data_IF_708534669497
#
_entry.id   IF_708534669497
#
_cell.length_a   1.000
_cell.length_b   1.000
_cell.length_c   1.000
_cell.angle_alpha   90.00
_cell.angle_beta   90.00
_cell.angle_gamma   90.00
#
_symmetry.space_group_name_H-M   'P 1'
#
loop_
_entity.id
_entity.type
_entity.pdbx_description
1 polymer ?
#
# COMPACT_ATOMS: atom_id res chain seq x y z
N UNK A 1 26.55 -5.46 -1.34
CA UNK A 1 25.20 -5.47 -0.52
C UNK A 1 24.14 -7.06 -0.83
N UNK A 2 24.52 -8.00 -0.13
CA UNK A 2 23.68 -9.11 -0.41
C UNK A 2 22.14 -8.83 -0.64
N UNK A 3 21.64 -8.76 -1.89
CA UNK A 3 19.98 -8.32 -2.06
C UNK A 3 19.25 -8.86 -1.21
N UNK A 4 18.71 -8.43 0.32
CA UNK A 4 18.17 -9.31 1.06
C UNK A 4 16.57 -8.92 -0.01
N UNK A 5 16.01 -10.54 0.00
CA UNK A 5 14.59 -10.42 -0.62
C UNK A 5 13.67 -10.59 0.32
N UNK A 6 13.00 -9.04 -0.08
CA UNK A 6 12.25 -7.92 0.63
C UNK A 6 10.81 -8.94 -0.18
N UNK A 7 10.00 -9.25 1.03
CA UNK A 7 8.76 -9.90 0.48
C UNK A 7 7.64 -8.16 0.08
N UNK A 8 7.50 -7.78 -0.84
CA UNK A 8 7.29 -6.16 -1.19
C UNK A 8 6.04 -6.32 -1.08
N UNK A 9 4.73 -5.80 -0.62
CA UNK A 9 3.49 -5.37 -0.75
C UNK A 9 2.88 -3.69 -1.28
N UNK A 10 2.15 -3.75 -2.18
CA UNK A 10 1.85 -2.40 -2.51
C UNK A 10 -0.05 -2.08 -2.58
N UNK A 11 -0.34 -1.29 -2.21
CA UNK A 11 -1.86 -1.30 -1.91
C UNK A 11 -2.34 0.41 -2.73
N UNK A 12 -3.27 -0.01 -3.41
CA UNK A 12 -3.96 1.22 -4.14
C UNK A 12 -5.61 0.87 -4.04
N UNK A 13 -5.76 2.14 -3.96
CA UNK A 13 -7.67 2.20 -4.25
C UNK A 13 -8.03 2.32 -5.52
N UNK A 14 -6.76 2.72 -6.23
CA UNK A 14 -7.45 2.72 -8.04
C UNK A 14 -6.57 1.41 -8.75
N UNK A 15 -7.77 0.70 -8.98
CA UNK A 15 -7.52 -0.71 -9.33
C UNK A 15 -6.05 -0.38 -10.82
N UNK A 16 -6.54 0.80 -11.70
CA UNK A 16 -5.78 1.39 -12.80
C UNK A 16 -3.95 1.40 -12.32
N UNK A 17 -3.68 1.58 -11.41
CA UNK A 17 -2.46 1.96 -10.41
C UNK A 17 -1.75 0.76 -10.32
N UNK A 18 -2.74 -0.19 -10.20
CA UNK A 18 -2.17 -1.80 -9.26
C UNK A 18 -1.88 -2.26 -10.52
N UNK A 19 -2.78 -2.19 -11.83
CA UNK A 19 -2.20 -3.05 -12.84
C UNK A 19 -1.03 -2.78 -13.92
N UNK A 20 -0.96 -1.56 -13.87
CA UNK A 20 0.68 -0.62 -14.23
C UNK A 20 1.53 -1.12 -13.15
N UNK A 21 1.70 -1.39 -11.82
CA UNK A 21 2.55 -1.50 -10.91
C UNK A 21 2.85 -3.56 -11.19
N UNK A 22 1.67 -3.81 -11.12
CA UNK A 22 1.73 -5.40 -11.54
C UNK A 22 3.05 -5.56 -12.88
N UNK A 23 2.43 -5.14 -13.98
CA UNK A 23 3.17 -5.37 -14.72
C UNK A 23 4.50 -4.52 -14.92
N UNK A 24 4.70 -3.59 -14.41
CA UNK A 24 6.25 -3.13 -14.36
C UNK A 24 7.15 -3.55 -12.86
N UNK A 25 5.93 -4.27 -12.26
CA UNK A 25 7.60 -5.11 -10.91
C UNK A 25 6.57 -6.70 -10.79
N UNK A 26 6.50 -7.36 -11.69
CA UNK A 26 6.25 -8.42 -11.66
C UNK A 26 6.62 -9.73 -10.18
N UNK A 27 7.55 -9.28 -9.77
CA UNK A 27 7.66 -10.05 -8.83
C UNK A 27 7.31 -9.77 -7.00
N UNK A 28 7.08 -8.56 -7.42
CA UNK A 28 6.32 -7.51 -6.45
C UNK A 28 4.58 -8.24 -6.07
N UNK A 29 4.03 -8.00 -4.49
CA UNK A 29 2.64 -8.17 -4.50
C UNK A 29 1.74 -6.92 -4.43
N UNK A 30 1.09 -7.00 -5.65
CA UNK A 30 -0.04 -5.43 -5.33
C UNK A 30 -1.18 -5.81 -5.31
N UNK A 31 -2.18 -5.50 -5.00
CA UNK A 31 -3.30 -5.75 -4.87
C UNK A 31 -4.58 -4.04 -4.51
N UNK A 32 -5.09 -4.53 -5.03
CA UNK A 32 -6.61 -3.49 -4.98
C UNK A 32 -6.98 -3.37 -2.83
N UNK A 33 -6.65 -1.95 -2.98
CA UNK A 33 -7.39 -2.24 -0.74
C UNK A 33 -7.75 -0.84 -0.83
N UNK A 34 -8.29 -0.55 0.48
CA UNK A 34 -8.81 0.88 0.85
C UNK A 34 -7.47 0.77 2.25
N UNK A 35 -6.67 1.81 2.44
CA UNK A 35 -6.20 2.13 3.28
C UNK A 35 -6.41 2.65 4.78
N UNK A 36 -8.12 2.40 4.97
CA UNK A 36 -8.53 2.71 6.07
C UNK A 36 -9.34 1.30 6.31
N UNK A 37 -8.97 0.42 5.01
CA UNK A 37 -9.69 -1.54 5.52
C UNK A 37 -8.26 -2.42 5.13
N UNK A 38 -7.27 -2.21 5.67
CA UNK A 38 -6.18 -3.20 5.25
C UNK A 38 -6.67 -4.26 5.36
N UNK A 39 -6.46 -5.36 4.32
CA UNK A 39 -6.52 -6.69 4.39
C UNK A 39 -5.56 -7.49 5.43
N UNK A 40 -4.73 -7.17 6.13
CA UNK A 40 -3.86 -7.83 6.67
C UNK A 40 -3.76 -7.91 8.05
N UNK A 41 -3.67 -9.00 8.52
CA UNK A 41 -3.67 -9.21 10.28
C UNK A 41 -2.79 -8.31 10.71
N UNK A 42 -3.11 -7.75 11.63
CA UNK A 42 -2.28 -7.35 12.94
C UNK A 42 -0.46 -7.54 13.17
N UNK A 43 0.30 -6.84 13.27
CA UNK A 43 1.92 -7.39 13.04
C UNK A 43 2.53 -7.48 11.83
N UNK A 44 1.85 -7.69 10.37
CA UNK A 44 1.60 -8.49 9.60
C UNK A 44 3.65 -7.67 8.94
N UNK A 45 3.75 -6.36 9.13
CA UNK A 45 4.74 -5.84 8.23
C UNK A 45 6.15 -5.39 9.13
N UNK A 46 7.06 -5.86 8.94
CA UNK A 46 8.55 -5.30 9.37
C UNK A 46 8.06 -3.66 9.49
N UNK A 47 8.35 -3.23 8.39
CA UNK A 47 8.57 -1.87 8.04
C UNK A 47 6.94 -1.60 7.08
N UNK A 48 6.62 -0.14 7.49
CA UNK A 48 5.42 0.41 6.41
C UNK A 48 5.84 1.50 6.02
N UNK A 49 5.85 1.90 4.63
CA UNK A 49 5.83 2.76 4.01
C UNK A 49 4.28 3.50 3.53
N UNK A 50 3.77 4.90 3.83
CA UNK A 50 2.86 5.35 3.36
C UNK A 50 2.94 7.08 2.94
N UNK A 51 3.20 6.96 1.39
CA UNK A 51 3.62 8.38 1.17
C UNK A 51 2.20 9.00 0.07
N UNK A 52 2.47 10.39 -0.05
CA UNK A 52 1.35 11.05 -0.29
C UNK A 52 -0.27 10.51 -0.21
N UNK A 53 -0.90 9.73 0.40
CA UNK A 53 -2.23 9.30 1.32
C UNK A 53 -3.04 9.69 1.63
N UNK A 54 -2.17 10.58 2.70
CA UNK A 54 -3.54 11.82 3.30
C UNK A 54 -3.99 12.48 2.52
N UNK A 55 -3.43 13.07 1.97
CA UNK A 55 -4.76 14.45 0.87
C UNK A 55 -5.55 13.80 -0.02
N UNK A 56 -5.61 12.39 0.04
CA UNK A 56 -6.75 11.77 -0.63
C UNK A 56 -7.81 10.84 0.24
N UNK A 57 -7.75 11.35 1.77
CA UNK A 57 -8.68 10.75 2.63
C UNK A 57 -9.91 11.88 2.86
N UNK A 58 -10.83 11.98 2.95
CA UNK A 58 -12.11 12.75 3.06
C UNK A 58 -11.84 13.04 4.67
N UNK A 59 -11.28 14.54 4.66
CA UNK A 59 -11.22 15.28 5.96
C UNK A 59 -11.69 15.07 7.00
N UNK A 60 -13.04 15.20 7.18
CA UNK A 60 -13.75 15.56 8.01
C UNK A 60 -13.87 14.70 9.52
N UNK A 61 -13.18 13.42 9.27
CA UNK A 61 -12.98 12.63 10.21
C UNK A 61 -12.04 11.98 11.04
N UNK A 62 -10.86 12.12 10.27
CA UNK A 62 -9.95 12.01 10.42
C UNK A 62 -8.73 12.72 10.27
N UNK A 63 -8.95 14.02 10.30
CA UNK A 63 -8.41 15.27 11.04
C UNK A 63 -8.08 15.36 12.36
N UNK A 64 -7.20 15.16 12.97
CA UNK A 64 -7.21 15.31 14.96
C UNK A 64 -7.67 17.08 14.45
N UNK A 65 -8.54 17.19 15.45
CA UNK A 65 -8.65 18.68 15.91
C UNK A 65 -7.73 19.09 16.64
#
# INVERSE_FOLDING_TARGET
MKAKRVDYFGVDIAERLIKIAKKNYPEAKFQVADVLNLPFPPNFFDKIYSISVLHNIPSKNFQLQ
#
